data_IF_990060193055
#
_entry.id   IF_990060193055
#
_cell.length_a   1.000
_cell.length_b   1.000
_cell.length_c   1.000
_cell.angle_alpha   90.00
_cell.angle_beta   90.00
_cell.angle_gamma   90.00
#
_symmetry.space_group_name_H-M   'P 1'
#
loop_
_entity.id
_entity.type
_entity.pdbx_description
1 polymer ?
#
# COMPACT_ATOMS: atom_id res chain seq x y z
N UNK A 1 -12.22 19.35 12.22
CA UNK A 1 -11.32 18.00 11.56
C UNK A 1 -12.58 17.31 11.39
N UNK A 2 -12.99 16.61 10.35
CA UNK A 2 -13.79 15.54 9.74
C UNK A 2 -13.37 14.30 10.42
N UNK A 3 -14.04 13.59 10.87
CA UNK A 3 -14.20 12.01 11.44
C UNK A 3 -14.64 11.26 10.07
N UNK A 4 -13.53 10.23 9.24
CA UNK A 4 -14.78 9.46 8.59
C UNK A 4 -13.52 8.09 9.43
N UNK A 5 -14.89 6.56 8.90
CA UNK A 5 -14.20 5.52 8.80
C UNK A 5 -13.95 4.98 7.62
N UNK A 6 -12.95 4.31 7.63
CA UNK A 6 -12.39 3.16 6.35
C UNK A 6 -13.51 1.98 6.04
N UNK A 7 -13.70 1.43 4.85
CA UNK A 7 -14.10 0.25 4.74
C UNK A 7 -13.47 -0.93 6.10
N UNK A 8 -11.90 -1.07 6.20
CA UNK A 8 -11.11 -1.82 6.60
C UNK A 8 -11.48 -1.39 8.43
N UNK A 9 -12.63 -0.56 8.61
CA UNK A 9 -12.49 -0.34 10.15
C UNK A 9 -11.61 0.91 10.85
N UNK A 10 -11.04 1.41 10.11
CA UNK A 10 -9.91 2.36 10.93
C UNK A 10 -10.62 3.98 10.97
N UNK A 11 -10.49 4.60 11.89
CA UNK A 11 -10.80 6.02 12.26
C UNK A 11 -9.89 6.65 11.46
N UNK A 12 -9.99 7.47 10.56
CA UNK A 12 -9.16 8.52 10.16
C UNK A 12 -9.91 10.04 10.50
N UNK A 13 -9.11 11.10 10.88
CA UNK A 13 -8.92 12.54 10.77
C UNK A 13 -8.76 13.20 10.00
N UNK A 14 -8.91 13.92 9.54
CA UNK A 14 -9.37 15.11 7.78
C UNK A 14 -9.23 16.60 8.29
N UNK A 15 -7.91 17.63 7.83
CA UNK A 15 -8.17 18.86 8.44
C UNK A 15 -8.71 19.72 6.82
N UNK A 16 -9.94 20.54 7.04
CA UNK A 16 -10.27 21.17 5.87
C UNK A 16 -9.95 22.33 5.88
N UNK A 17 -9.29 22.96 5.04
CA UNK A 17 -8.76 24.21 4.73
C UNK A 17 -9.47 24.69 3.64
N UNK A 18 -10.52 25.89 3.89
CA UNK A 18 -11.10 26.42 3.07
C UNK A 18 -10.82 28.50 2.45
N UNK A 19 -10.51 28.33 1.63
CA UNK A 19 -10.13 29.98 0.81
C UNK A 19 -11.95 30.94 1.75
N UNK A 20 -11.17 31.97 2.23
CA UNK A 20 -11.83 32.77 2.48
C UNK A 20 -13.05 33.56 1.38
N UNK A 21 -12.49 33.79 0.81
CA UNK A 21 -12.77 34.58 -0.51
C UNK A 21 -11.85 34.18 -1.84
N UNK A 22 -12.64 33.44 -3.15
CA UNK A 22 -12.17 33.24 -4.38
C UNK A 22 -12.45 33.67 -5.19
N UNK A 23 -13.94 34.44 -5.06
CA UNK A 23 -14.30 35.64 -6.14
C UNK A 23 -13.30 36.53 -6.42
N UNK A 24 -13.16 36.60 -7.89
CA UNK A 24 -12.50 37.48 -8.46
C UNK A 24 -10.57 36.96 -8.60
N UNK A 25 -10.41 36.09 -7.64
CA UNK A 25 -9.16 35.60 -8.15
C UNK A 25 -8.49 35.19 -9.42
N UNK A 26 -7.42 36.12 -9.98
CA UNK A 26 -6.91 35.66 -11.15
C UNK A 26 -6.60 34.45 -11.72
N UNK A 27 -6.00 33.65 -10.37
CA UNK A 27 -5.58 32.30 -10.44
C UNK A 27 -6.49 31.53 -10.12
N UNK A 28 -7.96 31.95 -10.37
CA UNK A 28 -9.06 31.05 -10.31
C UNK A 28 -8.94 29.82 -11.07
N UNK A 29 -8.28 30.42 -11.91
CA UNK A 29 -9.04 28.94 -13.87
C UNK A 29 -7.59 27.48 -13.58
N UNK A 30 -6.54 28.35 -12.55
CA UNK A 30 -5.53 26.72 -12.49
C UNK A 30 -5.55 26.29 -10.96
N UNK A 31 -5.95 27.34 -10.11
CA UNK A 31 -6.51 27.11 -8.68
C UNK A 31 -7.07 25.64 -8.45
N UNK A 32 -8.27 26.49 -8.63
CA UNK A 32 -9.31 25.15 -8.58
C UNK A 32 -10.97 25.61 -9.60
N UNK A 33 -11.27 24.05 -10.00
CA UNK A 33 -12.40 24.64 -11.20
C UNK A 33 -13.96 24.02 -10.52
N UNK A 34 -14.03 23.84 -9.09
CA UNK A 34 -15.44 23.44 -8.79
C UNK A 34 -16.05 24.94 -8.33
N UNK A 35 -17.33 25.06 -8.44
CA UNK A 35 -18.09 26.09 -7.83
C UNK A 35 -17.95 26.15 -6.38
N UNK A 36 -18.05 27.39 -6.08
CA UNK A 36 -17.30 27.91 -4.96
C UNK A 36 -15.92 28.28 -4.24
N UNK A 37 -15.56 27.90 -3.15
CA UNK A 37 -14.35 28.49 -2.89
C UNK A 37 -13.45 27.39 -2.50
N UNK A 38 -11.90 27.21 -2.59
CA UNK A 38 -11.18 26.08 -2.35
C UNK A 38 -11.54 25.53 -2.03
N UNK A 39 -11.53 24.39 -1.45
CA UNK A 39 -11.46 23.52 -0.25
C UNK A 39 -10.73 22.42 -0.31
N UNK A 40 -9.51 22.41 0.93
CA UNK A 40 -8.66 21.05 0.75
C UNK A 40 -8.83 20.26 2.02
N UNK A 41 -9.37 19.19 1.96
CA UNK A 41 -9.08 17.84 2.57
C UNK A 41 -7.59 17.21 2.99
N UNK A 42 -6.96 17.56 4.04
CA UNK A 42 -5.97 16.95 4.05
C UNK A 42 -5.81 16.04 5.51
N UNK A 43 -5.27 14.53 5.01
CA UNK A 43 -5.41 13.42 6.38
C UNK A 43 -3.61 13.88 6.79
N UNK A 44 -3.07 14.51 7.66
CA UNK A 44 -1.76 14.86 8.12
C UNK A 44 -1.24 12.92 8.77
N UNK A 45 -1.89 12.30 9.41
CA UNK A 45 -1.89 11.08 9.87
C UNK A 45 -1.05 10.08 8.64
N UNK A 46 -1.91 9.86 7.80
CA UNK A 46 -1.95 9.16 6.41
C UNK A 46 -0.65 9.73 5.76
N UNK A 47 -0.74 11.29 5.71
CA UNK A 47 1.29 11.50 4.69
C UNK A 47 2.17 11.22 6.04
N UNK A 48 2.36 11.45 7.25
CA UNK A 48 3.04 10.70 8.02
C UNK A 48 3.45 9.35 8.08
N UNK A 49 2.59 8.87 8.04
CA UNK A 49 3.02 7.35 7.50
C UNK A 49 3.53 6.38 6.36
N UNK A 50 3.14 7.43 5.13
CA UNK A 50 3.32 7.25 3.81
C UNK A 50 4.52 7.50 3.98
N UNK A 51 4.93 8.61 4.60
CA UNK A 51 6.83 9.23 4.66
C UNK A 51 7.36 8.13 5.50
N UNK A 52 6.98 7.81 6.34
CA UNK A 52 7.66 6.74 7.46
C UNK A 52 7.95 5.78 6.13
N UNK A 53 7.19 5.30 6.04
CA UNK A 53 6.99 4.03 4.70
C UNK A 53 7.90 3.96 3.74
N UNK A 54 8.29 5.49 2.97
CA UNK A 54 9.04 5.73 2.44
C UNK A 54 10.95 5.97 2.54
N UNK A 55 10.35 6.64 3.85
CA UNK A 55 12.12 6.41 4.55
C UNK A 55 12.30 5.11 4.42
N UNK A 56 11.75 3.92 5.44
CA UNK A 56 12.14 2.79 5.96
C UNK A 56 12.48 1.92 4.02
N UNK A 57 11.69 2.32 3.18
CA UNK A 57 12.34 1.56 1.69
C UNK A 57 12.88 1.77 1.46
N UNK A 58 13.37 3.25 1.55
CA UNK A 58 14.84 4.29 0.99
C UNK A 58 15.99 4.20 1.85
N UNK A 59 15.99 3.36 3.22
CA UNK A 59 16.96 2.87 4.09
C UNK A 59 17.91 1.88 3.24
N UNK A 60 19.19 2.13 3.84
CA UNK A 60 20.11 0.59 3.31
C UNK A 60 19.98 -0.28 3.45
N UNK A 61 18.92 -0.50 4.83
CA UNK A 61 18.40 -1.71 4.99
C UNK A 61 17.21 -2.42 3.96
N UNK A 62 16.66 -1.44 3.77
CA UNK A 62 15.17 -1.55 2.76
C UNK A 62 15.88 -1.92 1.67
N UNK A 63 17.19 -1.33 1.17
CA UNK A 63 17.72 -1.65 -0.52
C UNK A 63 18.27 -2.57 -0.30
N UNK A 64 19.58 -3.51 0.89
CA UNK A 64 19.56 -4.78 1.16
C UNK A 64 18.39 -5.82 0.98
N UNK A 65 17.22 -5.38 1.52
CA UNK A 65 16.01 -6.14 1.47
C UNK A 65 15.28 -6.55 0.30
N UNK A 66 15.48 -5.77 -0.59
CA UNK A 66 14.95 -5.37 -1.66
C UNK A 66 16.13 -6.28 -2.57
N UNK A 67 17.52 -6.22 -2.43
CA UNK A 67 18.56 -7.13 -3.42
C UNK A 67 18.25 -8.97 -2.96
N UNK A 68 17.87 -8.86 -1.46
CA UNK A 68 17.67 -10.20 -1.17
C UNK A 68 16.59 -10.99 -1.90
N UNK A 69 15.56 -10.37 -2.26
CA UNK A 69 14.32 -11.01 -2.62
C UNK A 69 14.39 -11.89 -3.79
N UNK A 70 15.27 -11.47 -4.63
CA UNK A 70 15.35 -12.07 -5.57
C UNK A 70 16.29 -12.97 -5.41
N UNK A 71 16.82 -13.15 -4.82
CA UNK A 71 17.83 -14.78 -4.24
C UNK A 71 17.05 -15.82 -3.49
N UNK A 72 16.48 -15.29 -2.09
CA UNK A 72 15.52 -16.06 -1.65
C UNK A 72 14.59 -16.30 -2.08
N UNK A 73 13.23 -15.65 -1.57
CA UNK A 73 12.08 -15.99 -1.64
C UNK A 73 11.97 -16.21 -3.40
N UNK A 74 12.54 -15.33 -5.03
CA UNK A 74 12.28 -15.88 -5.83
C UNK A 74 12.65 -16.62 -6.63
N UNK A 75 14.01 -17.31 -6.41
CA UNK A 75 14.41 -18.34 -6.63
C UNK A 75 14.03 -19.61 -5.73
N UNK A 76 13.07 -20.03 -4.69
CA UNK A 76 12.17 -20.78 -4.21
C UNK A 76 10.86 -20.84 -5.02
N UNK A 77 10.10 -19.80 -5.46
CA UNK A 77 8.73 -19.72 -5.41
C UNK A 77 9.06 -19.71 -7.67
N UNK A 78 10.62 -19.87 -8.03
CA UNK A 78 10.68 -20.07 -9.60
C UNK A 78 11.09 -21.50 -9.69
N UNK A 79 11.75 -22.48 -9.02
CA UNK A 79 11.77 -23.57 -8.82
C UNK A 79 10.15 -24.68 -8.60
N UNK A 80 9.54 -23.98 -7.88
CA UNK A 80 8.38 -24.41 -7.32
C UNK A 80 7.13 -24.20 -8.91
N UNK A 81 7.31 -23.18 -9.52
CA UNK A 81 6.15 -23.16 -10.63
C UNK A 81 6.94 -23.62 -11.48
N UNK A 82 8.23 -23.28 -12.11
CA UNK A 82 8.94 -24.00 -13.12
C UNK A 82 9.33 -25.56 -13.54
N UNK A 83 10.05 -25.84 -12.40
CA UNK A 83 10.04 -27.40 -12.42
C UNK A 83 9.65 -28.21 -11.53
N UNK A 84 8.68 -28.03 -10.57
CA UNK A 84 8.24 -28.97 -10.04
C UNK A 84 6.34 -27.94 -10.95
N UNK A 85 5.82 -27.56 -11.76
CA UNK A 85 4.83 -27.46 -12.32
C UNK A 85 3.38 -26.58 -11.47
N UNK A 86 3.76 -26.51 -10.36
CA UNK A 86 2.74 -26.58 -8.95
C UNK A 86 2.43 -25.06 -9.19
N UNK A 87 1.01 -25.01 -10.01
CA UNK A 87 1.32 -23.59 -9.80
C UNK A 87 -0.43 -23.11 -9.31
N UNK A 88 -1.12 -23.68 -8.26
CA UNK A 88 -2.54 -24.02 -8.17
C UNK A 88 -2.46 -24.86 -6.48
N UNK A 89 -2.80 -24.28 -5.60
CA UNK A 89 -3.48 -25.72 -4.47
C UNK A 89 -4.05 -26.31 -5.02
N UNK A 90 -4.14 -27.84 -4.68
CA UNK A 90 -5.56 -28.84 -5.02
C UNK A 90 -6.17 -28.70 -4.04
N UNK A 91 -5.98 -29.17 -2.75
CA UNK A 91 -6.35 -29.15 -1.53
C UNK A 91 -7.47 -27.52 -1.06
N UNK A 92 -8.18 -28.23 -0.49
CA UNK A 92 -9.64 -27.02 -0.21
C UNK A 92 -9.29 -26.81 1.82
N UNK A 93 -9.17 -26.02 2.26
CA UNK A 93 -9.21 -26.06 3.50
C UNK A 93 -7.45 -25.71 4.22
N UNK A 94 -7.55 -24.64 5.15
CA UNK A 94 -6.72 -24.15 5.76
C UNK A 94 -5.47 -25.04 6.09
N UNK A 95 -5.75 -26.06 6.94
CA UNK A 95 -4.83 -27.24 7.69
C UNK A 95 -4.07 -28.10 6.00
N UNK A 96 -4.97 -28.37 4.96
CA UNK A 96 -4.51 -29.05 4.04
C UNK A 96 -3.73 -28.23 3.03
N UNK A 97 -3.94 -27.07 2.63
CA UNK A 97 -2.96 -26.15 2.42
C UNK A 97 -2.06 -25.77 2.78
N UNK A 98 -1.59 -25.78 4.39
CA UNK A 98 -0.61 -26.00 4.99
C UNK A 98 0.24 -26.92 4.82
N UNK A 99 -0.40 -28.49 4.78
CA UNK A 99 0.22 -29.68 4.64
C UNK A 99 1.02 -29.37 3.35
N UNK A 100 0.28 -29.18 2.45
CA UNK A 100 0.77 -29.52 0.76
C UNK A 100 2.17 -28.39 0.83
N UNK A 101 1.87 -26.76 1.37
CA UNK A 101 3.34 -25.79 1.65
C UNK A 101 4.34 -26.07 1.77
N UNK A 102 4.09 -26.97 3.27
CA UNK A 102 4.98 -27.94 4.14
C UNK A 102 5.71 -29.13 3.46
N UNK A 103 5.29 -29.48 2.36
CA UNK A 103 5.72 -30.60 1.76
C UNK A 103 6.54 -29.82 0.49
N UNK A 104 5.80 -28.95 -0.49
CA UNK A 104 6.37 -28.03 -1.07
C UNK A 104 7.81 -27.50 -0.90
N UNK A 105 7.93 -26.86 -0.15
CA UNK A 105 9.33 -26.41 1.26
C UNK A 105 10.32 -27.81 1.51
N UNK A 106 9.80 -28.72 1.86
CA UNK A 106 10.43 -29.61 2.01
C UNK A 106 11.35 -30.43 0.89
N UNK A 107 10.92 -30.49 -0.12
CA UNK A 107 11.01 -31.43 -1.70
C UNK A 107 11.76 -30.19 -2.35
N UNK A 108 12.07 -29.24 -1.67
CA UNK A 108 12.74 -27.65 -2.97
C UNK A 108 14.09 -27.63 -1.97
#
# INVERSE_FOLDING_TARGET
MKRSLTSNGFVTYSVRYQAERCDGCPLRGSCFKARGNRIIEVNHQLQYYKQKARELLTSEEGIKHRGRRCIEPEAVFGQTKYNKAYKRFRHFGKDKVNMDFCLLCYCL
#
